data_IF_282581401857
#
_entry.id   IF_282581401857
#
_cell.length_a   1.000
_cell.length_b   1.000
_cell.length_c   1.000
_cell.angle_alpha   90.00
_cell.angle_beta   90.00
_cell.angle_gamma   90.00
#
_symmetry.space_group_name_H-M   'P 1'
#
loop_
_entity.id
_entity.type
_entity.pdbx_description
1 polymer ?
#
# COMPACT_ATOMS: atom_id res chain seq x y z
N UNK A 1 31.23 75.41 13.36
CA UNK A 1 31.77 74.04 12.62
C UNK A 1 31.78 72.81 13.38
N UNK A 2 30.56 71.89 12.80
CA UNK A 2 29.99 70.93 13.20
C UNK A 2 30.69 69.57 11.98
N UNK A 3 31.08 68.52 12.40
CA UNK A 3 31.56 67.82 11.51
C UNK A 3 30.43 66.63 11.02
N UNK A 4 30.28 66.90 9.29
CA UNK A 4 29.29 66.12 9.28
C UNK A 4 29.89 64.81 8.86
N UNK A 5 29.13 63.71 9.53
CA UNK A 5 28.97 62.42 9.10
C UNK A 5 28.60 61.60 7.89
N UNK A 6 29.51 61.12 7.60
CA UNK A 6 29.10 59.92 6.22
C UNK A 6 28.15 58.81 6.15
N UNK A 7 27.02 58.88 5.47
CA UNK A 7 25.89 58.17 6.03
C UNK A 7 26.21 56.85 4.63
N UNK A 8 27.06 55.66 5.51
CA UNK A 8 27.48 54.29 4.88
C UNK A 8 26.15 53.93 4.83
N UNK A 9 26.05 53.59 3.16
CA UNK A 9 25.26 52.64 2.50
C UNK A 9 25.99 51.30 2.61
N UNK A 10 24.95 50.42 3.62
CA UNK A 10 25.26 49.13 4.07
C UNK A 10 24.67 48.36 3.00
N UNK A 11 25.43 47.91 2.43
CA UNK A 11 25.56 46.32 0.81
C UNK A 11 24.82 45.61 1.66
N UNK A 12 23.58 45.68 1.63
CA UNK A 12 23.13 43.68 1.88
C UNK A 12 23.41 43.19 0.87
N UNK A 13 24.56 42.38 0.75
CA UNK A 13 24.63 41.60 0.30
C UNK A 13 24.13 40.41 0.71
N UNK A 14 22.64 40.10 -0.49
CA UNK A 14 21.89 38.59 -0.48
C UNK A 14 22.95 37.67 -1.32
N UNK A 15 23.81 36.74 -0.07
CA UNK A 15 24.27 36.05 -1.07
C UNK A 15 23.63 34.81 -0.91
N UNK A 16 22.93 34.58 -2.17
CA UNK A 16 22.12 33.69 -2.36
C UNK A 16 23.27 32.35 -2.67
N UNK A 17 22.50 31.54 -1.73
CA UNK A 17 23.17 30.41 -1.82
C UNK A 17 22.49 29.51 -3.01
N UNK A 18 23.80 29.64 -3.90
CA UNK A 18 23.37 28.44 -4.99
C UNK A 18 23.16 27.21 -4.16
N UNK A 19 22.22 26.68 -4.24
CA UNK A 19 22.13 25.05 -3.90
C UNK A 19 22.99 24.38 -5.11
N UNK A 20 23.95 23.85 -4.70
CA UNK A 20 24.67 22.81 -5.41
C UNK A 20 23.80 22.36 -6.32
N UNK A 21 23.46 22.57 -7.52
CA UNK A 21 23.24 21.55 -8.07
C UNK A 21 23.56 20.43 -8.22
N UNK A 22 22.56 19.12 -7.07
CA UNK A 22 23.47 17.88 -7.15
C UNK A 22 23.01 17.34 -8.76
N UNK A 23 24.46 17.09 -8.56
CA UNK A 23 24.85 16.30 -10.40
C UNK A 23 23.72 15.03 -10.16
N UNK A 24 22.51 14.57 -10.86
CA UNK A 24 21.81 13.93 -10.93
C UNK A 24 21.86 13.12 -12.20
N UNK A 25 22.96 13.02 -12.94
CA UNK A 25 23.47 12.40 -13.85
C UNK A 25 23.19 11.44 -14.44
N UNK A 26 23.65 10.46 -13.26
CA UNK A 26 23.68 9.26 -12.43
C UNK A 26 22.56 8.62 -12.65
N UNK A 27 21.63 9.16 -12.39
CA UNK A 27 20.12 8.78 -12.19
C UNK A 27 19.50 8.51 -13.89
N UNK A 28 19.76 9.40 -14.95
CA UNK A 28 19.55 9.22 -16.62
C UNK A 28 20.51 7.88 -16.61
N UNK A 29 21.93 7.58 -16.07
CA UNK A 29 22.71 6.98 -16.56
C UNK A 29 22.44 5.49 -16.15
N UNK A 30 21.88 5.01 -14.87
CA UNK A 30 21.02 4.00 -14.34
C UNK A 30 20.24 3.20 -14.86
N UNK A 31 19.34 4.71 -16.10
CA UNK A 31 17.98 4.68 -16.57
C UNK A 31 16.48 5.08 -15.80
N UNK A 32 16.83 5.17 -14.55
CA UNK A 32 16.30 5.95 -13.69
C UNK A 32 15.41 7.42 -14.38
N UNK A 33 14.55 8.34 -13.79
CA UNK A 33 14.02 9.42 -14.21
C UNK A 33 13.84 10.71 -13.57
N UNK A 34 13.97 11.32 -13.58
CA UNK A 34 13.44 12.74 -12.62
C UNK A 34 12.59 13.30 -12.82
N UNK A 35 11.39 13.91 -12.24
CA UNK A 35 10.69 14.93 -12.37
C UNK A 35 10.73 16.47 -12.00
N UNK A 36 10.47 17.46 -12.46
CA UNK A 36 10.97 18.95 -11.69
C UNK A 36 9.51 19.56 -12.07
N UNK A 37 9.48 20.58 -10.74
CA UNK A 37 8.61 22.11 -10.67
C UNK A 37 8.96 22.58 -12.09
N UNK A 38 7.95 23.88 -12.26
CA UNK A 38 7.84 24.76 -13.06
C UNK A 38 9.24 25.51 -12.57
N UNK A 39 9.95 25.67 -11.29
CA UNK A 39 10.90 26.44 -10.58
C UNK A 39 12.42 25.30 -11.26
N UNK A 40 12.37 24.24 -11.87
CA UNK A 40 13.42 23.07 -12.10
C UNK A 40 13.64 22.81 -10.91
N UNK A 41 12.74 22.55 -9.54
CA UNK A 41 13.41 21.97 -8.62
C UNK A 41 13.02 20.01 -8.79
N UNK A 42 13.65 19.76 -7.93
CA UNK A 42 13.82 17.75 -8.55
C UNK A 42 12.35 17.52 -7.30
N UNK A 43 11.23 17.00 -8.00
CA UNK A 43 10.18 16.94 -6.99
C UNK A 43 10.27 15.62 -7.15
N UNK A 44 10.48 14.78 -8.08
CA UNK A 44 10.56 13.12 -7.95
C UNK A 44 11.36 12.36 -8.90
N UNK A 45 11.67 11.48 -7.84
CA UNK A 45 12.89 10.70 -8.45
C UNK A 45 12.27 8.63 -8.31
N UNK A 46 12.50 8.84 -10.06
CA UNK A 46 12.07 7.35 -10.43
C UNK A 46 13.31 6.25 -10.37
N UNK A 47 13.21 5.08 -9.70
CA UNK A 47 15.28 4.43 -9.71
C UNK A 47 14.37 2.61 -10.39
N UNK A 48 13.16 2.69 -10.14
CA UNK A 48 12.31 1.14 -10.13
C UNK A 48 13.71 0.50 -11.20
N UNK A 49 14.00 -0.69 -10.55
CA UNK A 49 14.39 -1.64 -11.47
C UNK A 49 16.10 -1.53 -11.41
N UNK A 50 16.82 -0.06 -11.41
CA UNK A 50 18.11 0.17 -11.49
C UNK A 50 18.72 -0.44 -10.04
N UNK A 51 20.21 -0.41 -11.14
CA UNK A 51 21.10 -0.65 -9.79
C UNK A 51 21.93 0.10 -9.28
N UNK A 52 20.95 1.03 -8.27
CA UNK A 52 21.36 1.88 -7.58
C UNK A 52 21.89 1.42 -5.83
N UNK A 53 22.95 1.80 -5.63
CA UNK A 53 23.70 1.39 -4.54
C UNK A 53 22.93 2.41 -3.62
N UNK A 54 23.29 2.05 -1.81
CA UNK A 54 22.89 3.04 -1.17
C UNK A 54 24.06 4.15 -0.81
N UNK A 55 25.24 4.72 -1.16
CA UNK A 55 25.61 5.37 -1.27
C UNK A 55 25.23 6.72 -2.10
N UNK A 56 24.35 6.44 -3.69
CA UNK A 56 23.82 7.46 -4.27
C UNK A 56 22.65 7.93 -3.62
N UNK A 57 21.90 8.01 -2.64
CA UNK A 57 20.39 7.92 -2.03
C UNK A 57 21.31 9.11 -0.99
N UNK A 58 22.68 9.41 -0.93
CA UNK A 58 23.02 10.25 -0.19
C UNK A 58 22.49 11.84 -0.66
N UNK A 59 22.74 11.74 -1.84
CA UNK A 59 22.67 12.95 -2.92
C UNK A 59 21.23 12.94 -3.16
N UNK A 60 20.24 12.17 -3.08
CA UNK A 60 18.56 12.00 -2.75
C UNK A 60 18.09 12.76 -2.06
N UNK A 61 18.93 12.23 -0.64
CA UNK A 61 18.72 12.97 1.11
C UNK A 61 18.66 14.65 1.20
N UNK A 62 19.93 15.28 0.08
CA UNK A 62 19.98 16.65 -0.08
C UNK A 62 18.66 17.23 -1.05
N UNK A 63 18.07 16.64 -1.62
CA UNK A 63 17.08 17.33 -2.59
C UNK A 63 15.99 18.35 -2.07
N UNK A 64 16.12 19.49 -1.43
CA UNK A 64 15.02 20.31 -0.70
C UNK A 64 13.63 20.21 -1.08
N UNK A 65 12.88 19.54 -2.38
CA UNK A 65 11.82 19.51 -2.58
C UNK A 65 11.66 18.08 -3.11
N UNK A 66 12.35 17.36 -2.77
CA UNK A 66 12.22 15.72 -3.08
C UNK A 66 10.75 15.62 -2.72
N UNK A 67 9.42 14.69 -2.73
CA UNK A 67 7.97 14.77 -2.79
C UNK A 67 8.05 12.87 -3.01
N UNK A 68 8.57 12.73 -3.76
CA UNK A 68 8.50 10.97 -4.51
C UNK A 68 9.32 10.19 -4.74
N UNK A 69 9.68 9.14 -4.11
CA UNK A 69 10.90 8.39 -4.46
C UNK A 69 10.24 7.22 -4.64
N UNK A 70 10.57 6.60 -6.21
CA UNK A 70 10.52 5.19 -6.47
C UNK A 70 11.58 4.20 -6.25
N UNK A 71 12.20 3.14 -5.06
CA UNK A 71 13.28 2.48 -5.21
C UNK A 71 12.14 1.07 -5.63
N UNK A 72 11.30 1.20 -6.05
CA UNK A 72 10.86 -0.76 -6.22
C UNK A 72 11.88 -0.97 -7.08
N UNK A 73 12.54 -2.65 -6.66
CA UNK A 73 12.49 -3.52 -7.64
C UNK A 73 14.31 -3.15 -7.25
N UNK A 74 15.22 -2.47 -6.29
CA UNK A 74 15.99 -2.10 -6.49
C UNK A 74 16.66 -3.10 -5.07
N UNK A 75 18.39 -2.97 -5.22
CA UNK A 75 18.88 -3.89 -4.32
C UNK A 75 19.52 -2.84 -2.51
N UNK A 76 18.85 -1.55 -2.76
CA UNK A 76 19.52 -1.10 -1.61
C UNK A 76 19.02 -1.66 -0.64
N UNK A 77 19.93 -1.00 0.70
CA UNK A 77 19.73 -2.05 2.19
C UNK A 77 19.32 -1.36 3.00
N UNK A 78 19.10 -1.52 4.65
CA UNK A 78 19.08 -0.83 5.53
C UNK A 78 20.00 0.43 5.47
N UNK A 79 21.11 0.31 5.38
CA UNK A 79 22.09 1.07 5.29
C UNK A 79 21.48 2.75 4.12
N UNK A 80 21.17 2.36 3.19
CA UNK A 80 20.89 3.16 2.38
C UNK A 80 19.79 4.32 2.54
N UNK A 81 18.25 3.68 3.32
CA UNK A 81 17.39 3.69 4.13
C UNK A 81 17.86 4.86 4.66
N UNK A 82 18.97 4.74 5.84
CA UNK A 82 19.40 5.55 6.90
C UNK A 82 20.29 6.72 6.11
N UNK A 83 20.40 6.92 5.01
CA UNK A 83 20.93 7.65 4.13
C UNK A 83 20.10 8.84 4.11
N UNK A 84 18.96 8.29 3.75
CA UNK A 84 17.59 9.06 3.37
C UNK A 84 16.74 9.82 4.50
N UNK A 85 17.34 9.61 5.58
CA UNK A 85 16.60 9.86 6.97
C UNK A 85 16.28 11.75 7.02
N UNK A 86 17.32 12.21 6.66
CA UNK A 86 16.93 14.09 6.40
C UNK A 86 16.01 14.37 5.46
N UNK A 87 15.64 13.54 4.22
CA UNK A 87 14.43 13.79 3.52
C UNK A 87 13.10 14.08 4.08
N UNK A 88 12.84 14.80 4.84
CA UNK A 88 11.60 14.55 5.44
C UNK A 88 10.25 15.08 4.62
N UNK A 89 10.89 15.77 3.54
CA UNK A 89 9.59 16.38 3.11
C UNK A 89 9.07 15.51 1.71
N UNK A 90 10.10 14.11 1.72
CA UNK A 90 8.67 12.61 0.96
C UNK A 90 7.51 12.51 1.46
N UNK A 91 6.68 12.80 0.41
CA UNK A 91 5.18 12.24 0.45
C UNK A 91 4.65 11.04 0.20
N UNK A 92 5.74 10.59 -0.79
CA UNK A 92 5.02 8.47 -1.44
C UNK A 92 6.71 8.31 -1.37
N UNK A 93 6.12 7.28 -0.82
CA UNK A 93 7.87 6.21 -0.82
C UNK A 93 7.23 4.79 -1.28
N UNK A 94 7.94 4.42 -2.22
CA UNK A 94 7.50 3.17 -3.25
C UNK A 94 8.94 2.42 -2.97
N UNK A 95 9.39 1.37 -1.69
CA UNK A 95 10.04 -0.20 -2.14
C UNK A 95 9.47 -1.55 -1.89
N UNK A 96 8.71 -1.07 -3.41
CA UNK A 96 7.93 -2.76 -3.58
C UNK A 96 8.86 -3.68 -3.93
N UNK A 97 9.35 -4.89 -3.48
CA UNK A 97 10.10 -5.71 -3.68
C UNK A 97 11.85 -5.33 -3.53
N UNK A 98 11.77 -4.12 -2.53
CA UNK A 98 12.72 -3.88 -2.39
C UNK A 98 13.56 -4.85 -1.10
N UNK A 99 13.98 -6.08 -1.45
CA UNK A 99 13.67 -6.96 -0.57
C UNK A 99 15.28 -7.28 0.58
N UNK A 100 16.37 -6.23 0.55
CA UNK A 100 16.93 -5.81 1.48
C UNK A 100 16.78 -4.58 2.70
N UNK A 101 15.44 -4.60 2.47
CA UNK A 101 15.02 -4.26 3.50
C UNK A 101 14.44 -4.06 4.84
N UNK A 102 14.41 -4.24 5.99
CA UNK A 102 14.21 -4.67 7.28
C UNK A 102 13.68 -3.38 8.25
N UNK A 103 13.25 -3.68 9.16
CA UNK A 103 12.46 -2.55 10.21
C UNK A 103 13.74 -1.71 11.12
N UNK A 104 14.58 -2.11 10.46
CA UNK A 104 16.10 -1.00 11.05
C UNK A 104 16.20 -0.33 9.94
N UNK A 105 15.79 -0.44 8.64
CA UNK A 105 16.18 0.74 7.09
C UNK A 105 14.74 1.31 7.92
N UNK A 106 13.45 0.83 7.86
CA UNK A 106 12.38 1.74 8.28
C UNK A 106 12.62 2.83 9.62
N UNK A 107 13.38 2.54 9.81
CA UNK A 107 13.50 3.55 11.33
C UNK A 107 13.66 4.76 11.00
N UNK A 108 14.45 5.36 9.68
CA UNK A 108 14.91 6.22 8.56
C UNK A 108 13.38 6.80 8.59
N UNK A 109 12.07 6.72 8.68
CA UNK A 109 11.21 7.25 7.87
C UNK A 109 10.44 7.84 9.38
N UNK A 110 11.12 7.70 10.30
CA UNK A 110 9.93 7.58 11.80
C UNK A 110 9.59 9.10 12.17
N UNK A 111 10.34 9.96 11.63
CA UNK A 111 10.03 11.38 11.58
C UNK A 111 9.15 11.69 10.20
N UNK A 112 9.05 11.19 9.18
CA UNK A 112 8.36 11.70 7.87
C UNK A 112 6.95 12.52 7.78
N UNK A 113 6.57 13.29 8.60
CA UNK A 113 5.24 13.40 8.91
C UNK A 113 4.66 14.10 8.06
N UNK A 114 4.89 14.10 6.89
CA UNK A 114 4.57 14.36 5.43
C UNK A 114 4.13 13.20 4.33
N UNK A 115 4.61 11.99 5.41
CA UNK A 115 4.50 11.00 4.22
C UNK A 115 2.77 10.43 4.61
N UNK A 116 2.33 10.19 3.09
CA UNK A 116 1.06 10.38 2.65
C UNK A 116 1.16 8.78 2.16
N UNK A 117 1.93 7.97 1.34
CA UNK A 117 1.52 6.93 0.25
C UNK A 117 3.50 6.42 1.14
N UNK A 118 2.66 5.07 1.38
CA UNK A 118 4.13 3.93 1.88
C UNK A 118 3.75 2.55 1.58
N UNK A 119 4.42 2.67 0.12
CA UNK A 119 5.15 0.92 0.23
C UNK A 119 6.01 0.06 0.21
N UNK A 120 5.82 -0.64 1.06
CA UNK A 120 6.66 -1.80 0.97
C UNK A 120 6.50 -3.41 1.24
N UNK A 121 5.16 -3.45 0.31
CA UNK A 121 5.25 -4.75 -0.13
C UNK A 121 6.44 -5.40 -0.69
N UNK A 122 6.59 -6.93 0.10
CA UNK A 122 7.74 -7.85 -0.55
C UNK A 122 9.10 -7.27 -0.27
N UNK A 123 9.13 -6.43 0.94
CA UNK A 123 9.90 -6.31 2.00
C UNK A 123 10.18 -7.29 2.85
N UNK A 124 11.57 -7.11 4.14
CA UNK A 124 11.70 -8.09 5.26
C UNK A 124 11.56 -7.14 6.28
N UNK A 125 10.16 -6.32 6.47
CA UNK A 125 9.75 -5.82 7.08
C UNK A 125 9.15 -6.54 8.54
N UNK A 126 9.01 -6.19 9.55
CA UNK A 126 7.42 -7.30 10.49
C UNK A 126 6.93 -6.03 11.50
N UNK A 127 6.52 -6.06 12.39
CA UNK A 127 5.95 -5.72 13.60
C UNK A 127 6.48 -3.99 13.65
N UNK A 128 7.63 -4.05 13.95
CA UNK A 128 8.15 -3.15 13.85
C UNK A 128 8.03 -1.73 13.12
N UNK A 129 7.77 -2.09 11.84
CA UNK A 129 7.76 -1.39 10.24
C UNK A 129 6.57 -0.26 10.87
N UNK A 130 5.23 -1.28 11.17
CA UNK A 130 3.81 -0.98 11.38
C UNK A 130 4.26 0.07 12.83
N UNK A 131 4.64 -0.19 13.94
CA UNK A 131 4.81 0.88 15.05
C UNK A 131 5.34 1.87 14.60
N UNK A 132 6.20 2.35 13.38
CA UNK A 132 7.06 3.19 12.47
C UNK A 132 5.57 4.25 12.12
N UNK A 133 4.84 3.00 11.05
CA UNK A 133 3.74 3.81 10.68
C UNK A 133 2.79 3.72 11.03
N UNK A 134 2.10 3.55 12.17
CA UNK A 134 1.58 4.19 13.24
C UNK A 134 1.68 5.68 13.96
N UNK A 135 3.00 6.30 13.92
CA UNK A 135 3.62 7.27 14.57
C UNK A 135 3.15 8.50 13.26
N UNK A 136 2.69 8.13 12.28
CA UNK A 136 3.04 8.82 10.61
C UNK A 136 1.17 8.71 10.49
N UNK A 137 1.07 9.77 11.37
CA UNK A 137 -0.79 9.98 11.56
C UNK A 137 -1.44 10.86 10.13
N UNK A 138 -0.66 11.06 9.55
CA UNK A 138 -1.04 11.32 8.13
C UNK A 138 -0.98 10.70 6.93
N UNK A 139 -1.04 9.51 6.99
CA UNK A 139 -0.79 8.16 5.92
C UNK A 139 -2.23 7.93 5.47
N UNK A 140 -1.61 8.13 4.35
CA UNK A 140 -3.42 7.83 3.40
C UNK A 140 -3.40 6.25 2.76
N UNK A 141 -1.90 5.83 2.29
CA UNK A 141 -2.17 4.66 1.86
C UNK A 141 -0.59 4.01 2.28
N UNK A 142 -0.75 2.46 2.99
CA UNK A 142 -0.48 1.68 3.31
C UNK A 142 -0.10 0.44 2.80
N UNK A 143 0.65 -0.37 1.75
CA UNK A 143 1.04 -1.29 1.52
C UNK A 143 1.92 -2.10 2.02
N UNK A 144 1.80 -3.07 3.21
CA UNK A 144 3.07 -3.55 3.73
C UNK A 144 2.32 -5.82 3.23
N UNK A 145 1.47 -5.63 2.36
CA UNK A 145 1.95 -7.52 1.45
C UNK A 145 2.91 -8.10 1.98
N UNK A 146 2.75 -9.03 1.59
CA UNK A 146 3.82 -10.02 1.25
C UNK A 146 5.03 -9.91 2.20
N UNK A 147 5.27 -9.24 3.84
CA UNK A 147 5.95 -9.10 4.44
C UNK A 147 5.95 -10.03 5.57
N UNK A 148 6.46 -9.53 6.64
CA UNK A 148 6.83 -10.72 8.32
C UNK A 148 5.63 -10.25 9.40
N UNK A 149 4.75 -9.73 8.85
CA UNK A 149 3.94 -8.38 9.85
C UNK A 149 2.69 -9.72 10.14
N UNK A 150 2.41 -9.48 12.09
CA UNK A 150 1.54 -10.56 12.35
C UNK A 150 0.54 -9.87 12.70
N UNK A 151 -0.41 -10.51 13.11
CA UNK A 151 -1.96 -9.65 13.74
C UNK A 151 -1.67 -8.77 14.88
N UNK A 152 -0.64 -9.19 15.83
CA UNK A 152 0.10 -8.66 16.97
C UNK A 152 0.42 -7.04 16.49
N UNK A 153 0.49 -6.80 15.29
CA UNK A 153 1.34 -5.43 14.81
C UNK A 153 0.08 -4.40 14.60
N UNK A 154 -0.97 -5.27 14.23
CA UNK A 154 -2.47 -4.11 13.58
C UNK A 154 -2.13 -3.32 14.54
N UNK A 155 -2.06 -3.65 15.67
CA UNK A 155 -2.94 -2.34 16.83
C UNK A 155 -2.10 -1.17 16.31
N UNK A 156 -0.74 -1.00 15.95
CA UNK A 156 -0.19 0.23 15.91
C UNK A 156 -0.46 1.01 14.75
N UNK A 157 -2.06 0.28 13.93
CA UNK A 157 -2.31 0.92 13.16
C UNK A 157 -3.82 2.32 13.20
N UNK A 158 -4.28 2.12 14.26
CA UNK A 158 -5.53 2.62 14.95
C UNK A 158 -5.33 4.68 14.91
N UNK A 159 -4.05 5.11 15.07
CA UNK A 159 -3.71 6.30 15.07
C UNK A 159 -3.82 6.63 13.58
N UNK A 160 -4.53 5.88 12.49
CA UNK A 160 -4.32 6.42 11.02
C UNK A 160 -5.58 6.91 10.93
N UNK A 161 -5.93 7.62 11.20
CA UNK A 161 -7.50 8.02 11.10
C UNK A 161 -7.70 8.80 9.46
N UNK A 162 -6.84 9.03 8.82
CA UNK A 162 -6.74 9.17 6.99
C UNK A 162 -6.76 8.36 6.84
N UNK A 163 -6.08 6.48 6.86
CA UNK A 163 -6.18 6.16 6.26
C UNK A 163 -7.03 5.38 5.20
N UNK A 164 -6.83 5.71 3.89
CA UNK A 164 -7.54 5.36 2.79
C UNK A 164 -7.65 3.48 2.06
N UNK A 165 -6.44 3.44 2.19
CA UNK A 165 -5.84 2.28 1.66
C UNK A 165 -5.07 1.49 2.51
N UNK A 166 -5.34 0.30 2.68
CA UNK A 166 -4.55 -0.86 3.26
C UNK A 166 -4.23 -2.01 2.44
N UNK A 167 -3.32 -2.47 2.55
CA UNK A 167 -3.09 -3.79 1.99
C UNK A 167 -2.00 -4.68 3.08
N UNK A 168 -2.64 -5.71 3.47
CA UNK A 168 -1.96 -6.42 4.34
C UNK A 168 -2.17 -7.90 4.23
N UNK A 169 -2.36 -8.36 2.72
CA UNK A 169 -2.61 -9.53 2.52
C UNK A 169 -1.42 -10.15 2.15
N UNK A 170 -1.01 -11.91 2.29
CA UNK A 170 -0.17 -12.59 2.03
C UNK A 170 0.61 -12.20 3.07
N UNK A 171 0.51 -12.03 4.27
CA UNK A 171 1.49 -11.84 5.70
C UNK A 171 1.46 -12.83 6.38
N UNK A 172 1.87 -12.77 7.59
CA UNK A 172 1.82 -13.44 8.75
C UNK A 172 0.79 -13.80 9.52
N UNK A 173 -0.47 -13.21 8.79
CA UNK A 173 -1.47 -12.98 9.68
C UNK A 173 -2.28 -14.31 10.15
N UNK A 174 -2.69 -14.21 11.90
CA UNK A 174 -3.17 -15.67 11.68
C UNK A 174 -5.18 -15.56 11.83
N UNK A 175 -5.58 -14.24 11.53
CA UNK A 175 -6.65 -13.83 11.26
C UNK A 175 -7.46 -13.73 12.71
N UNK A 176 -6.90 -14.53 13.57
CA UNK A 176 -7.95 -14.31 15.21
C UNK A 176 -7.18 -12.72 15.77
N UNK A 177 -7.24 -11.87 15.34
CA UNK A 177 -6.55 -10.10 16.43
C UNK A 177 -6.84 -9.24 14.96
N UNK A 178 -8.36 -9.92 13.84
CA UNK A 178 -8.35 -8.31 13.12
C UNK A 178 -9.35 -7.89 13.25
N UNK A 179 -9.97 -7.91 14.73
CA UNK A 179 -10.72 -6.75 14.86
C UNK A 179 -10.48 -5.32 15.35
N UNK A 180 -9.04 -5.14 15.37
CA UNK A 180 -8.73 -3.59 15.42
C UNK A 180 -9.36 -3.23 14.05
N UNK A 181 -8.91 -3.76 12.83
CA UNK A 181 -9.64 -2.91 11.49
C UNK A 181 -11.11 -2.42 11.59
N UNK A 182 -12.09 -2.67 12.31
CA UNK A 182 -13.26 -2.05 12.72
C UNK A 182 -13.24 -0.82 13.04
N UNK A 183 -11.66 -0.13 13.57
CA UNK A 183 -11.47 1.13 13.90
C UNK A 183 -10.89 2.12 12.76
N UNK A 184 -10.63 1.16 11.39
CA UNK A 184 -10.23 2.45 10.26
C UNK A 184 -11.26 2.40 9.67
N UNK A 185 -11.89 3.10 10.08
CA UNK A 185 -13.43 3.11 9.32
C UNK A 185 -13.47 4.13 7.97
N UNK A 186 -12.86 5.04 7.81
CA UNK A 186 -12.01 5.61 6.86
C UNK A 186 -11.82 4.77 5.50
N UNK A 187 -11.66 3.72 5.80
CA UNK A 187 -10.84 2.38 4.57
C UNK A 187 -12.01 2.87 3.20
N UNK A 188 -11.30 2.93 2.47
CA UNK A 188 -11.90 2.89 0.91
C UNK A 188 -11.53 1.50 0.41
N UNK A 189 -10.54 1.16 0.32
CA UNK A 189 -9.93 -0.50 -0.02
C UNK A 189 -9.32 -1.00 0.38
N UNK A 190 -9.43 -1.82 0.82
CA UNK A 190 -9.07 -3.26 1.89
C UNK A 190 -8.59 -4.28 1.23
N UNK A 191 -6.92 -5.43 1.04
CA UNK A 191 -6.69 -6.19 0.32
C UNK A 191 -5.88 -7.55 1.57
N UNK A 192 -6.97 -7.99 1.86
CA UNK A 192 -6.26 -9.30 2.66
C UNK A 192 -6.16 -10.58 2.30
N UNK A 193 -6.31 -10.60 0.70
CA UNK A 193 -5.61 -11.78 0.20
C UNK A 193 -4.56 -12.59 0.62
N UNK A 194 -5.42 -13.84 0.82
CA UNK A 194 -4.78 -15.37 1.29
C UNK A 194 -2.87 -15.38 0.36
N UNK A 195 -2.18 -16.15 0.94
CA UNK A 195 -1.01 -16.67 0.14
C UNK A 195 -1.49 -17.46 -1.35
N UNK A 196 -1.07 -17.21 -2.14
CA UNK A 196 -1.65 -18.29 -3.77
C UNK A 196 -0.87 -19.63 -3.62
N UNK A 197 -1.87 -20.90 -3.45
CA UNK A 197 -1.01 -21.90 -3.46
C UNK A 197 -0.26 -22.26 -4.28
N UNK A 198 1.05 -22.56 -4.82
CA UNK A 198 2.18 -22.89 -5.78
C UNK A 198 3.38 -21.33 -5.61
N UNK A 199 2.63 -20.93 -4.66
CA UNK A 199 3.51 -19.46 -4.36
C UNK A 199 4.72 -19.91 -3.13
N UNK A 200 5.44 -20.88 -3.67
CA UNK A 200 6.78 -21.47 -2.50
C UNK A 200 6.71 -22.98 -2.09
N UNK A 201 6.11 -23.75 -2.99
CA UNK A 201 6.48 -25.23 -3.06
C UNK A 201 5.67 -25.75 -1.70
N UNK A 202 5.05 -25.44 -0.77
CA UNK A 202 3.88 -26.44 -0.13
C UNK A 202 2.51 -25.77 -0.30
N UNK A 203 1.81 -26.35 -0.94
CA UNK A 203 0.42 -26.78 -1.20
C UNK A 203 -0.03 -27.08 0.40
N UNK A 204 -0.18 -26.20 1.35
CA UNK A 204 -1.36 -26.34 2.37
C UNK A 204 -2.70 -26.17 1.45
N UNK A 205 -3.15 -27.17 1.00
CA UNK A 205 -4.44 -27.61 0.16
C UNK A 205 -6.18 -26.98 1.30
N UNK A 206 -5.77 -26.59 2.03
CA UNK A 206 -7.08 -26.40 3.18
C UNK A 206 -6.91 -24.42 3.33
N UNK A 207 -7.44 -23.88 3.02
CA UNK A 207 -7.59 -22.70 3.41
C UNK A 207 -8.55 -22.61 4.51
N UNK A 208 -8.34 -22.73 5.73
CA UNK A 208 -9.18 -22.63 6.84
C UNK A 208 -10.42 -21.58 6.24
N UNK A 209 -11.20 -21.86 6.84
CA UNK A 209 -12.37 -21.09 6.78
C UNK A 209 -12.01 -19.50 7.64
N UNK A 210 -12.07 -18.33 6.97
CA UNK A 210 -12.03 -17.05 7.89
C UNK A 210 -12.82 -16.58 9.16
N UNK A 211 -12.28 -17.07 10.56
CA UNK A 211 -13.29 -16.97 11.68
C UNK A 211 -13.84 -15.69 11.73
N UNK A 212 -15.43 -15.82 11.84
CA UNK A 212 -16.98 -14.86 11.94
C UNK A 212 -16.12 -13.75 12.05
N UNK A 213 -15.24 -13.26 12.86
CA UNK A 213 -14.71 -12.15 13.64
C UNK A 213 -14.49 -11.50 12.70
N UNK A 214 -13.66 -11.78 11.55
CA UNK A 214 -12.59 -10.75 10.53
C UNK A 214 -14.14 -10.77 9.34
N UNK A 215 -14.83 -11.06 9.04
CA UNK A 215 -16.41 -10.40 8.53
C UNK A 215 -17.20 -9.21 9.28
N UNK A 216 -17.17 -9.94 10.62
CA UNK A 216 -17.41 -8.98 11.36
C UNK A 216 -17.13 -7.84 11.44
N UNK A 217 -15.75 -7.99 12.07
CA UNK A 217 -14.81 -6.27 11.70
C UNK A 217 -14.80 -5.76 9.99
N UNK A 218 -14.97 -5.97 9.45
CA UNK A 218 -14.75 -5.34 8.21
C UNK A 218 -15.85 -4.76 8.02
N UNK A 219 -17.09 -5.42 8.32
CA UNK A 219 -18.52 -4.77 7.43
C UNK A 219 -18.99 -3.69 8.59
N UNK A 220 -18.06 -2.80 9.74
CA UNK A 220 -17.77 -1.87 10.11
C UNK A 220 -17.60 -0.94 9.26
N UNK A 221 -16.10 -1.23 8.07
CA UNK A 221 -15.64 -0.35 7.12
C UNK A 221 -16.99 0.44 6.32
N UNK A 222 -17.68 1.06 6.35
CA UNK A 222 -19.06 1.58 5.51
C UNK A 222 -18.34 2.72 4.39
N UNK A 223 -17.07 3.04 4.39
CA UNK A 223 -16.65 3.72 3.28
C UNK A 223 -15.82 2.76 1.82
N UNK A 224 -16.10 1.56 2.42
CA UNK A 224 -14.96 0.83 1.83
C UNK A 224 -15.84 0.45 0.36
N UNK A 225 -14.73 0.66 -1.02
CA UNK A 225 -15.31 0.38 -2.20
C UNK A 225 -14.53 -0.95 -2.80
N UNK A 226 -13.34 -0.97 -2.52
CA UNK A 226 -12.83 -2.16 -3.10
C UNK A 226 -11.98 -3.09 -2.15
N UNK A 227 -12.99 -4.28 -2.00
CA UNK A 227 -12.21 -5.29 -0.76
C UNK A 227 -11.98 -6.30 -1.70
N UNK A 228 -10.64 -6.61 -1.21
CA UNK A 228 -10.08 -8.18 -2.00
C UNK A 228 -9.90 -9.26 -0.52
N UNK A 229 -9.90 -10.09 -0.88
CA UNK A 229 -10.56 -11.54 -0.10
C UNK A 229 -9.67 -12.95 -1.29
N UNK A 230 -9.07 -12.65 -2.02
CA UNK A 230 -8.29 -14.04 -3.06
C UNK A 230 -8.05 -14.49 -2.08
N UNK A 231 -8.10 -15.41 -2.08
CA UNK A 231 -7.62 -16.88 -1.60
C UNK A 231 -7.80 -17.24 -0.01
N UNK A 232 -8.46 -16.40 0.56
CA UNK A 232 -9.09 -16.28 1.73
C UNK A 232 -10.14 -17.79 1.51
N UNK A 233 -10.37 -17.86 2.99
CA UNK A 233 -11.33 -18.71 3.39
C UNK A 233 -12.96 -18.65 3.85
N UNK A 234 -13.30 -17.60 2.93
CA UNK A 234 -14.62 -17.10 2.88
C UNK A 234 -15.68 -17.93 2.41
N UNK A 235 -16.38 -17.91 2.59
CA UNK A 235 -18.03 -18.46 1.96
C UNK A 235 -19.13 -17.50 2.25
N UNK A 236 -20.28 -18.48 1.74
CA UNK A 236 -21.71 -17.42 1.87
C UNK A 236 -21.84 -16.97 3.09
N UNK A 237 -21.75 -17.38 4.03
CA UNK A 237 -22.20 -16.75 5.49
C UNK A 237 -21.30 -15.50 5.72
N UNK A 238 -19.93 -15.68 5.51
CA UNK A 238 -19.27 -14.53 5.67
C UNK A 238 -19.44 -13.37 4.67
N UNK A 239 -20.00 -13.54 3.62
CA UNK A 239 -20.33 -12.84 2.23
C UNK A 239 -21.68 -11.79 2.97
N UNK A 240 -22.38 -13.01 3.81
CA UNK A 240 -23.92 -12.31 4.29
C UNK A 240 -23.71 -11.18 5.51
N UNK A 241 -22.68 -11.52 5.91
CA UNK A 241 -22.17 -10.75 7.09
C UNK A 241 -21.69 -9.22 6.41
N UNK A 242 -20.90 -9.53 5.07
CA UNK A 242 -20.20 -8.31 4.21
C UNK A 242 -21.35 -7.35 3.75
N UNK A 243 -22.80 -7.81 3.76
CA UNK A 243 -23.82 -7.69 2.58
C UNK A 243 -24.25 -6.43 3.10
N UNK A 244 -23.82 -5.85 4.16
CA UNK A 244 -23.86 -4.19 4.55
C UNK A 244 -23.20 -3.49 4.22
N UNK A 245 -22.15 -3.41 3.39
CA UNK A 245 -20.89 -3.06 2.74
C UNK A 245 -21.94 -2.41 1.06
N UNK A 246 -22.71 -1.41 1.24
CA UNK A 246 -23.47 -0.88 0.59
C UNK A 246 -22.93 -0.01 -0.55
N UNK A 247 -21.23 0.51 -0.26
CA UNK A 247 -20.53 1.00 -1.17
C UNK A 247 -19.56 0.42 -2.04
N UNK A 248 -19.36 -0.96 -1.73
CA UNK A 248 -18.35 -2.05 -2.58
C UNK A 248 -18.84 -2.16 -3.78
N UNK A 249 -17.84 -1.84 -4.37
CA UNK A 249 -17.94 -1.58 -6.27
C UNK A 249 -17.04 -2.60 -6.58
N UNK A 250 -16.16 -2.93 -6.10
CA UNK A 250 -15.26 -4.17 -6.20
C UNK A 250 -15.10 -5.50 -5.48
N UNK A 251 -15.13 -6.58 -5.90
CA UNK A 251 -14.68 -7.68 -4.80
C UNK A 251 -14.04 -8.62 -5.49
N UNK A 252 -13.22 -8.92 -5.01
CA UNK A 252 -11.74 -9.84 -5.81
C UNK A 252 -11.97 -11.24 -4.56
N UNK A 253 -12.62 -12.39 -5.06
CA UNK A 253 -12.89 -14.06 -3.99
C UNK A 253 -11.74 -14.62 -5.00
N UNK A 254 -10.89 -14.65 -6.02
CA UNK A 254 -10.24 -15.56 -6.53
C UNK A 254 -9.52 -16.83 -5.41
N UNK A 255 -9.79 -17.66 -6.08
CA UNK A 255 -8.96 -18.93 -5.59
C UNK A 255 -9.84 -19.06 -4.31
N UNK A 256 -10.96 -18.31 -3.47
CA UNK A 256 -11.88 -18.61 -2.40
C UNK A 256 -12.24 -20.37 -2.59
N UNK A 257 -11.95 -21.20 -2.04
CA UNK A 257 -12.53 -22.72 -2.08
C UNK A 257 -13.99 -22.55 -1.66
N UNK A 258 -14.48 -22.05 -0.64
CA UNK A 258 -15.66 -21.91 0.13
C UNK A 258 -16.72 -21.27 -0.46
N UNK A 259 -16.31 -20.18 -2.20
CA UNK A 259 -17.43 -19.44 -2.87
C UNK A 259 -17.38 -20.41 -3.37
N UNK A 260 -18.88 -20.55 -3.81
CA UNK A 260 -19.80 -21.52 -4.93
C UNK A 260 -21.08 -20.51 -5.25
N UNK A 261 -21.67 -21.21 -5.79
CA UNK A 261 -23.99 -20.89 -6.44
C UNK A 261 -24.20 -20.36 -5.55
N UNK A 262 -24.36 -20.66 -4.10
CA UNK A 262 -24.75 -20.21 -2.90
C UNK A 262 -24.78 -18.65 -2.66
N UNK A 263 -22.86 -18.27 -2.77
CA UNK A 263 -22.56 -17.90 -2.18
C UNK A 263 -22.67 -16.39 -3.18
N UNK A 264 -23.32 -16.23 -4.31
CA UNK A 264 -23.52 -15.64 -5.79
C UNK A 264 -24.77 -15.36 -5.35
N UNK A 265 -25.72 -16.05 -4.51
CA UNK A 265 -26.93 -15.87 -4.42
C UNK A 265 -27.18 -14.78 -2.96
N UNK A 266 -26.10 -14.44 -1.87
CA UNK A 266 -25.60 -13.60 -1.11
C UNK A 266 -25.50 -11.94 -2.00
N UNK A 267 -24.71 -12.17 -2.97
CA UNK A 267 -23.98 -10.99 -3.90
C UNK A 267 -24.84 -10.59 -4.29
N UNK A 268 -25.89 -11.26 -4.79
CA UNK A 268 -27.26 -10.77 -5.52
C UNK A 268 -27.63 -9.34 -4.83
N UNK A 269 -27.38 -9.28 -3.74
CA UNK A 269 -27.92 -8.20 -2.23
C UNK A 269 -27.31 -6.76 -2.65
N UNK A 270 -26.22 -7.21 -3.43
CA UNK A 270 -24.87 -5.95 -3.29
C UNK A 270 -24.96 -5.20 -4.61
N UNK A 271 -26.43 -3.83 -4.14
CA UNK A 271 -26.40 -2.78 -4.97
C UNK A 271 -25.48 -2.09 -5.94
N UNK A 272 -24.39 -1.99 -5.02
CA UNK A 272 -23.02 -1.01 -5.76
C UNK A 272 -22.07 -1.68 -6.32
N UNK A 273 -22.13 -3.27 -6.28
CA UNK A 273 -20.88 -3.97 -6.97
C UNK A 273 -21.34 -4.19 -8.56
N UNK A 274 -19.94 -3.63 -9.27
CA UNK A 274 -20.27 -3.46 -10.58
C UNK A 274 -18.47 -4.18 -11.30
N UNK A 275 -18.04 -4.81 -10.60
CA UNK A 275 -17.25 -5.85 -10.77
C UNK A 275 -16.66 -7.01 -9.64
N UNK A 276 -16.52 -7.65 -9.88
CA UNK A 276 -16.84 -9.67 -9.31
C UNK A 276 -15.93 -10.90 -10.44
N UNK A 277 -14.27 -10.87 -9.18
CA UNK A 277 -13.77 -11.69 -9.16
C UNK A 277 -13.42 -12.86 -8.42
N UNK A 278 -14.94 -14.44 -9.33
CA UNK A 278 -14.94 -15.47 -8.52
C UNK A 278 -13.86 -16.28 -9.46
N UNK A 279 -12.41 -16.08 -10.19
CA UNK A 279 -11.60 -16.91 -10.78
C UNK A 279 -11.23 -18.64 -9.84
N UNK A 280 -11.13 -19.26 -10.23
CA UNK A 280 -10.84 -20.69 -9.35
C UNK A 280 -11.25 -20.63 -8.51
N UNK A 281 -12.90 -20.40 -8.17
CA UNK A 281 -13.84 -20.98 -7.10
C UNK A 281 -14.36 -22.14 -7.44
N UNK A 282 -15.95 -22.36 -6.77
CA UNK A 282 -16.39 -23.40 -6.68
C UNK A 282 -17.63 -22.80 -7.64
N UNK A 283 -17.71 -22.05 -7.86
CA UNK A 283 -18.74 -21.18 -9.17
C UNK A 283 -19.03 -21.66 -10.07
N UNK A 284 -20.39 -22.25 -10.25
CA UNK A 284 -20.76 -22.73 -11.60
C UNK A 284 -21.04 -22.00 -12.72
N UNK A 285 -21.23 -22.12 -13.93
CA UNK A 285 -21.59 -21.52 -15.25
C UNK A 285 -23.11 -20.54 -15.12
N UNK A 286 -23.54 -22.05 -14.52
CA UNK A 286 -24.85 -21.60 -14.34
C UNK A 286 -25.55 -20.82 -13.44
N UNK A 287 -24.36 -20.85 -11.96
CA UNK A 287 -24.62 -19.90 -10.88
C UNK A 287 -24.05 -18.15 -11.55
N UNK A 288 -23.02 -18.16 -12.39
CA UNK A 288 -22.63 -16.87 -13.24
C UNK A 288 -23.95 -16.32 -13.89
N UNK A 289 -24.04 -17.12 -14.89
CA UNK A 289 -25.83 -16.59 -15.69
C UNK A 289 -26.83 -16.56 -14.34
N UNK A 290 -26.99 -16.67 -13.31
CA UNK A 290 -28.07 -16.52 -12.57
C UNK A 290 -27.87 -14.69 -11.80
N UNK A 291 -26.34 -15.04 -11.53
CA UNK A 291 -26.17 -13.69 -11.06
C UNK A 291 -25.87 -12.46 -11.71
N UNK A 292 -25.94 -12.72 -13.13
CA UNK A 292 -26.09 -11.79 -14.76
C UNK A 292 -27.26 -11.37 -14.76
N UNK A 293 -28.29 -12.15 -14.98
CA UNK A 293 -29.80 -11.95 -14.39
C UNK A 293 -30.49 -11.26 -13.58
N UNK A 294 -29.83 -11.25 -11.99
CA UNK A 294 -30.39 -10.71 -11.30
C UNK A 294 -29.65 -9.56 -10.91
N UNK A 295 -28.54 -9.08 -11.84
CA UNK A 295 -27.41 -7.69 -11.64
C UNK A 295 -27.47 -7.32 -13.08
N UNK A 296 -28.00 -6.71 -13.80
CA UNK A 296 -27.97 -6.29 -14.88
C UNK A 296 -26.43 -5.35 -15.00
N UNK A 297 -25.35 -5.43 -16.09
CA UNK A 297 -24.46 -4.40 -16.07
C UNK A 297 -23.18 -4.51 -15.00
N UNK A 298 -23.65 -5.76 -14.42
CA UNK A 298 -21.93 -6.67 -13.36
C UNK A 298 -20.93 -7.12 -14.07
N UNK A 299 -19.85 -7.24 -13.89
CA UNK A 299 -18.86 -7.09 -14.83
C UNK A 299 -18.49 -8.87 -14.10
N UNK A 300 -18.18 -9.89 -14.50
CA UNK A 300 -17.74 -11.18 -13.67
C UNK A 300 -16.54 -11.82 -14.55
N UNK A 301 -15.54 -11.97 -13.47
CA UNK A 301 -14.47 -12.54 -14.04
C UNK A 301 -14.73 -13.82 -13.22
N UNK A 302 -14.62 -15.22 -14.37
CA UNK A 302 -15.11 -16.67 -13.67
C UNK A 302 -14.11 -17.63 -14.11
N UNK A 303 -14.16 -18.58 -14.23
CA UNK A 303 -13.19 -19.81 -14.55
C UNK A 303 -11.78 -19.78 -14.02
N UNK A 304 -10.76 -20.50 -14.78
CA UNK A 304 -9.83 -20.84 -14.10
C UNK A 304 -8.99 -19.76 -15.07
N UNK A 305 -7.90 -19.48 -13.92
CA UNK A 305 -6.84 -17.98 -14.30
C UNK A 305 -6.21 -17.96 -15.89
N UNK A 306 -6.98 -17.55 -16.72
CA UNK A 306 -6.11 -17.83 -18.01
C UNK A 306 -7.29 -17.95 -19.22
N UNK A 307 -8.27 -18.01 -19.07
CA UNK A 307 -9.25 -18.39 -19.98
C UNK A 307 -9.97 -17.08 -19.76
N UNK A 308 -9.99 -16.23 -20.71
CA UNK A 308 -10.52 -14.78 -21.45
C UNK A 308 -11.73 -15.61 -22.01
N UNK A 309 -12.87 -15.15 -21.40
CA UNK A 309 -14.52 -15.71 -22.41
C UNK A 309 -14.76 -14.30 -23.01
#
# INVERSE_FOLDING_TARGET
MRPVVPRGVILLLFASLAVASSNLDWVDGLGGKIERDAAGNVIAVNLRGTWVSDSELLDLARLPKLERLDLSHTRITDEGMLYLKPATGIRELNLYYAEQITDQGMSAIKDWKNLKRLNVRGTRISDGTLAIAGGLTGLESLDVAYTEITDSGLDALVPLTHLKELSIGRSKLGGNELEVLRLLTTLEYLDLGGPHPGAGGKTETSVSPLPASVPCAISELKELRVLKLAYSGIGADGLRILSSLDKVEKLALEGCSHVNDQALTELAQWKSLKFLDVQETKVTPQGVAALEKARLGIVILSGDAGVVH
#
